data_IF_390671112606
#
_entry.id   IF_390671112606
#
_cell.length_a   1.000
_cell.length_b   1.000
_cell.length_c   1.000
_cell.angle_alpha   90.00
_cell.angle_beta   90.00
_cell.angle_gamma   90.00
#
_symmetry.space_group_name_H-M   'P 1'
#
loop_
_entity.id
_entity.type
_entity.pdbx_description
1 polymer ?
#
# COMPACT_ATOMS: atom_id res chain seq x y z
N UNK A 1 -17.02 -7.20 -10.76
CA UNK A 1 -16.95 -8.30 -12.17
C UNK A 1 -16.03 -7.94 -12.72
N UNK A 2 -15.74 -6.22 -13.39
CA UNK A 2 -14.92 -6.04 -14.39
C UNK A 2 -13.83 -6.91 -14.93
N UNK A 3 -12.81 -7.16 -13.95
CA UNK A 3 -11.81 -7.98 -14.56
C UNK A 3 -11.91 -9.61 -14.60
N UNK A 4 -12.98 -9.93 -14.57
CA UNK A 4 -13.57 -10.97 -14.71
C UNK A 4 -13.96 -11.39 -16.29
N UNK A 5 -14.59 -10.50 -16.59
CA UNK A 5 -15.07 -10.18 -18.07
C UNK A 5 -13.89 -10.18 -18.55
N UNK A 6 -13.25 -9.15 -18.41
CA UNK A 6 -11.51 -9.33 -19.35
C UNK A 6 -11.11 -10.18 -19.35
N UNK A 7 -10.62 -10.89 -18.78
CA UNK A 7 -10.27 -12.08 -18.15
C UNK A 7 -10.71 -13.24 -19.41
N UNK A 8 -12.13 -13.89 -18.86
CA UNK A 8 -13.03 -14.44 -19.82
C UNK A 8 -13.12 -14.36 -21.56
N UNK A 9 -12.61 -12.40 -21.55
CA UNK A 9 -13.00 -12.36 -23.32
C UNK A 9 -11.40 -12.59 -23.27
N UNK A 10 -10.45 -12.49 -22.46
CA UNK A 10 -8.75 -12.95 -23.38
C UNK A 10 -8.92 -14.53 -23.71
N UNK A 11 -9.46 -15.20 -22.20
CA UNK A 11 -9.34 -16.50 -22.74
C UNK A 11 -10.32 -17.04 -24.01
N UNK A 12 -10.69 -16.23 -24.37
CA UNK A 12 -11.83 -16.53 -25.55
C UNK A 12 -11.00 -16.41 -27.24
N UNK A 13 -9.87 -15.68 -26.59
CA UNK A 13 -9.42 -15.13 -28.19
C UNK A 13 -8.53 -16.62 -28.96
N UNK A 14 -8.76 -16.19 -30.27
CA UNK A 14 -8.06 -17.68 -30.78
C UNK A 14 -7.76 -17.14 -31.64
N UNK A 15 -6.81 -17.44 -32.93
CA UNK A 15 -6.40 -17.22 -34.44
C UNK A 15 -7.31 -17.03 -35.15
N UNK A 16 -8.86 -17.25 -34.99
CA UNK A 16 -9.33 -17.36 -35.72
C UNK A 16 -10.74 -16.35 -35.66
N UNK A 17 -10.21 -15.66 -34.33
CA UNK A 17 -11.17 -14.60 -33.38
C UNK A 17 -10.68 -13.65 -33.87
N UNK A 18 -9.22 -13.45 -33.43
CA UNK A 18 -8.67 -11.81 -32.74
C UNK A 18 -8.59 -10.57 -33.60
N UNK A 19 -8.68 -11.19 -35.10
CA UNK A 19 -8.65 -10.07 -35.70
C UNK A 19 -9.94 -9.42 -35.71
N UNK A 20 -11.20 -9.71 -35.93
CA UNK A 20 -12.57 -8.94 -35.09
C UNK A 20 -12.48 -8.62 -33.90
N UNK A 21 -11.87 -9.27 -33.06
CA UNK A 21 -12.03 -9.03 -31.61
C UNK A 21 -11.24 -7.90 -30.98
N UNK A 22 -9.96 -7.67 -31.99
CA UNK A 22 -8.89 -6.66 -31.25
C UNK A 22 -9.35 -5.45 -31.28
N UNK A 23 -10.30 -4.68 -31.64
CA UNK A 23 -11.15 -3.57 -31.29
C UNK A 23 -11.46 -3.39 -30.13
N UNK A 24 -12.54 -4.20 -29.90
CA UNK A 24 -13.28 -4.71 -28.31
C UNK A 24 -11.67 -4.97 -27.10
N UNK A 25 -10.55 -5.26 -27.66
CA UNK A 25 -9.12 -6.01 -26.84
C UNK A 25 -8.68 -4.42 -26.28
N UNK A 26 -8.51 -3.61 -27.45
CA UNK A 26 -7.93 -2.06 -27.84
C UNK A 26 -8.71 -1.25 -26.52
N UNK A 27 -9.79 -1.41 -26.79
CA UNK A 27 -10.92 -0.92 -25.60
C UNK A 27 -10.83 -1.03 -24.10
N UNK A 28 -10.80 -2.40 -23.87
CA UNK A 28 -10.62 -2.83 -22.71
C UNK A 28 -8.78 -2.28 -22.54
N UNK A 29 -7.91 -2.29 -22.94
CA UNK A 29 -6.69 -1.92 -22.58
C UNK A 29 -6.75 -0.92 -22.31
N UNK A 30 -7.21 0.28 -23.26
CA UNK A 30 -7.54 1.49 -23.11
C UNK A 30 -7.92 2.44 -21.27
N UNK A 31 -9.16 1.60 -21.19
CA UNK A 31 -9.71 1.58 -19.70
C UNK A 31 -9.31 0.81 -19.03
N UNK A 32 -8.37 0.22 -18.93
CA UNK A 32 -7.27 0.04 -17.95
C UNK A 32 -6.23 1.06 -17.66
N UNK A 33 -5.94 1.50 -18.87
CA UNK A 33 -4.49 2.16 -18.68
C UNK A 33 -5.17 3.75 -18.47
N UNK A 34 -5.81 4.43 -19.02
CA UNK A 34 -6.67 5.51 -18.31
C UNK A 34 -7.72 5.18 -16.74
N UNK A 35 -7.53 4.00 -16.27
CA UNK A 35 -8.52 3.69 -14.33
C UNK A 35 -9.94 3.99 -14.54
N UNK A 36 -10.35 3.38 -16.01
CA UNK A 36 -11.75 3.97 -16.34
C UNK A 36 -12.44 2.49 -16.09
N UNK A 37 -13.62 2.19 -15.54
CA UNK A 37 -14.24 1.02 -15.49
C UNK A 37 -15.74 1.14 -15.70
N UNK A 38 -15.80 0.89 -17.37
CA UNK A 38 -17.65 0.66 -17.79
C UNK A 38 -17.99 0.03 -17.72
N UNK A 39 -18.70 -1.05 -16.63
CA UNK A 39 -18.97 -1.87 -16.49
C UNK A 39 -20.00 -2.14 -17.35
N UNK A 40 -20.84 -1.00 -17.61
CA UNK A 40 -22.40 -0.86 -18.58
C UNK A 40 -22.17 -0.59 -20.16
N UNK A 41 -20.47 -0.05 -20.15
CA UNK A 41 -19.77 -0.31 -21.83
C UNK A 41 -20.55 0.74 -23.09
N UNK A 42 -20.80 2.32 -21.79
CA UNK A 42 -21.63 3.33 -22.29
C UNK A 42 -20.29 3.67 -22.96
N UNK A 43 -18.96 3.65 -22.93
CA UNK A 43 -17.84 4.39 -23.89
C UNK A 43 -17.96 4.00 -25.39
N UNK A 44 -17.88 4.50 -26.49
CA UNK A 44 -17.07 3.79 -27.49
C UNK A 44 -15.80 4.04 -27.70
N UNK A 45 -15.15 2.84 -28.40
CA UNK A 45 -13.76 2.81 -28.49
C UNK A 45 -13.55 4.15 -29.12
N UNK A 46 -13.45 4.65 -30.24
CA UNK A 46 -13.26 6.50 -30.62
C UNK A 46 -13.29 7.30 -29.08
N UNK A 47 -14.23 7.18 -28.00
CA UNK A 47 -14.05 7.80 -26.76
C UNK A 47 -12.93 7.23 -26.29
N UNK A 48 -12.60 6.71 -26.14
CA UNK A 48 -11.27 6.01 -25.10
C UNK A 48 -10.24 6.14 -26.31
N UNK A 49 -9.71 6.05 -27.50
CA UNK A 49 -8.93 6.26 -28.37
C UNK A 49 -8.79 8.09 -27.90
N UNK A 50 -10.15 8.65 -27.85
CA UNK A 50 -9.52 10.21 -27.88
C UNK A 50 -8.84 10.27 -26.13
N UNK A 51 -9.50 9.94 -25.14
CA UNK A 51 -8.98 10.20 -24.13
C UNK A 51 -7.76 9.52 -23.76
N UNK A 52 -7.34 8.22 -24.70
CA UNK A 52 -5.99 7.80 -24.54
C UNK A 52 -4.72 8.96 -25.29
N UNK A 53 -5.45 9.41 -26.55
CA UNK A 53 -4.35 10.52 -27.15
C UNK A 53 -3.89 11.40 -26.13
N UNK A 54 -5.06 12.36 -25.47
CA UNK A 54 -4.52 13.42 -24.81
C UNK A 54 -3.92 12.79 -23.28
N UNK A 55 -3.98 11.31 -22.67
CA UNK A 55 -2.70 11.02 -21.83
C UNK A 55 -1.98 10.49 -22.16
N UNK A 56 -1.42 10.24 -23.65
CA UNK A 56 -0.10 10.03 -24.02
C UNK A 56 0.41 11.14 -24.31
N UNK A 57 -0.50 12.72 -24.75
CA UNK A 57 0.25 13.69 -24.71
C UNK A 57 1.27 14.15 -23.47
N UNK A 58 0.22 14.51 -22.50
CA UNK A 58 0.15 14.37 -21.14
C UNK A 58 1.70 14.06 -20.91
N UNK A 59 1.91 12.68 -21.14
CA UNK A 59 2.81 11.79 -20.44
C UNK A 59 4.53 11.79 -21.76
N UNK A 60 4.16 12.36 -23.00
CA UNK A 60 4.99 13.20 -23.44
C UNK A 60 5.91 14.28 -22.89
N UNK A 61 4.73 15.48 -23.06
CA UNK A 61 4.94 16.67 -22.37
C UNK A 61 6.32 16.09 -20.94
N UNK A 62 5.28 15.58 -20.07
CA UNK A 62 5.91 15.35 -18.59
C UNK A 62 7.25 15.00 -18.83
N UNK A 63 7.22 13.45 -19.44
CA UNK A 63 8.68 13.33 -19.80
C UNK A 63 9.68 14.23 -20.73
N UNK A 64 9.10 15.07 -21.63
CA UNK A 64 10.41 16.16 -21.75
C UNK A 64 10.56 17.15 -20.60
N UNK A 65 9.55 17.62 -19.61
CA UNK A 65 10.10 18.57 -18.92
C UNK A 65 10.61 17.88 -17.65
N UNK A 66 10.88 16.65 -17.50
CA UNK A 66 11.76 15.40 -17.03
C UNK A 66 13.42 15.71 -17.15
N UNK A 67 13.57 15.46 -18.70
CA UNK A 67 14.71 15.52 -18.92
C UNK A 67 15.16 16.82 -19.04
N UNK A 68 14.67 17.83 -18.66
CA UNK A 68 14.83 19.30 -18.76
C UNK A 68 15.58 19.51 -17.24
N UNK A 69 14.48 19.01 -16.24
CA UNK A 69 15.26 19.00 -14.99
C UNK A 69 16.03 18.69 -14.55
N UNK A 70 16.05 17.19 -15.36
CA UNK A 70 17.63 16.30 -15.17
C UNK A 70 18.80 16.68 -15.35
N UNK A 71 19.12 17.58 -16.51
CA UNK A 71 20.03 18.46 -16.97
C UNK A 71 20.22 19.36 -15.75
N UNK A 72 19.16 20.22 -14.91
CA UNK A 72 19.39 20.82 -14.39
C UNK A 72 19.87 20.51 -12.75
N UNK A 73 19.97 19.18 -12.27
CA UNK A 73 20.26 18.36 -11.45
C UNK A 73 19.17 18.38 -10.43
N UNK A 74 17.60 18.59 -11.19
CA UNK A 74 16.69 18.50 -10.12
C UNK A 74 16.72 16.81 -9.77
N UNK A 75 16.04 16.73 -8.20
CA UNK A 75 16.24 15.65 -7.43
C UNK A 75 14.71 15.47 -7.62
N UNK A 76 14.48 13.68 -8.14
CA UNK A 76 13.23 13.61 -7.83
C UNK A 76 13.39 12.58 -6.56
N UNK A 77 11.87 12.17 -6.12
CA UNK A 77 11.86 10.90 -5.06
C UNK A 77 11.81 10.93 -3.69
N UNK A 78 13.08 12.47 -3.31
CA UNK A 78 13.25 12.54 -2.19
C UNK A 78 12.20 12.38 -0.53
N UNK A 79 11.09 12.78 -0.99
CA UNK A 79 10.04 12.46 -0.31
C UNK A 79 9.50 10.92 -0.11
N UNK A 80 9.59 10.25 -1.04
CA UNK A 80 9.70 9.07 -0.89
C UNK A 80 10.58 8.12 -0.10
N UNK A 81 12.00 8.50 -0.72
CA UNK A 81 13.10 7.95 -0.08
C UNK A 81 13.32 8.27 1.51
N UNK A 82 12.98 9.55 1.86
CA UNK A 82 12.58 9.54 3.19
C UNK A 82 11.33 8.91 3.72
N UNK A 83 10.43 9.07 3.58
CA UNK A 83 9.55 8.20 3.74
C UNK A 83 9.57 6.82 3.86
N UNK A 84 10.54 6.38 2.62
CA UNK A 84 10.64 4.72 3.11
C UNK A 84 12.01 4.48 4.13
N UNK A 85 12.62 5.33 4.13
CA UNK A 85 13.24 5.40 5.34
C UNK A 85 12.86 5.21 6.85
N UNK A 86 11.82 6.21 6.90
CA UNK A 86 11.03 5.76 8.31
C UNK A 86 10.84 4.96 8.35
N UNK A 87 9.82 4.41 7.37
CA UNK A 87 9.19 3.64 6.91
C UNK A 87 9.78 2.02 7.79
N UNK A 88 10.98 1.86 7.13
CA UNK A 88 11.94 0.59 7.30
C UNK A 88 12.30 0.36 8.74
N UNK A 89 12.39 1.88 9.54
CA UNK A 89 13.19 2.25 10.57
C UNK A 89 11.91 1.69 11.36
N UNK A 90 10.82 2.27 11.73
CA UNK A 90 9.30 2.11 12.37
C UNK A 90 9.14 0.60 12.16
N UNK A 91 9.27 -0.46 10.74
CA UNK A 91 8.89 -1.81 10.98
C UNK A 91 10.01 -2.50 11.61
N UNK A 92 11.35 -2.33 10.85
CA UNK A 92 12.18 -2.85 11.81
C UNK A 92 12.20 -3.05 13.49
N UNK A 93 11.70 -1.90 14.26
CA UNK A 93 12.16 -1.98 15.29
C UNK A 93 11.02 -2.71 15.94
N UNK A 94 9.80 -2.80 15.05
CA UNK A 94 8.66 -3.46 15.54
C UNK A 94 9.16 -5.12 15.16
N UNK A 95 9.87 -5.54 14.39
CA UNK A 95 10.71 -6.47 13.98
C UNK A 95 11.24 -7.26 15.00
N UNK A 96 12.46 -6.36 15.88
CA UNK A 96 13.33 -6.79 16.40
C UNK A 96 12.97 -6.62 18.13
N UNK A 97 11.77 -6.42 18.25
CA UNK A 97 11.24 -6.44 19.50
C UNK A 97 9.99 -7.81 19.55
N UNK A 98 10.12 -8.49 18.60
CA UNK A 98 10.00 -9.86 18.53
C UNK A 98 8.32 -9.77 17.72
N UNK A 99 7.88 -8.31 17.14
CA UNK A 99 6.63 -8.26 16.48
C UNK A 99 6.37 -8.15 14.71
N UNK A 100 7.01 -9.04 14.51
CA UNK A 100 7.58 -9.19 12.89
C UNK A 100 5.72 -9.52 12.34
N UNK A 101 5.10 -10.29 13.12
CA UNK A 101 3.74 -10.66 12.07
C UNK A 101 3.07 -9.04 11.75
N UNK A 102 3.18 -7.92 13.17
CA UNK A 102 2.16 -6.87 13.07
C UNK A 102 2.98 -6.24 12.15
N UNK A 103 4.15 -5.77 11.66
CA UNK A 103 5.15 -5.26 10.89
C UNK A 103 4.62 -5.73 9.00
N UNK A 104 4.41 -7.08 9.03
CA UNK A 104 4.28 -7.64 8.22
C UNK A 104 2.76 -7.29 7.84
N UNK A 105 1.83 -7.66 8.60
CA UNK A 105 0.66 -6.69 8.46
C UNK A 105 0.37 -5.30 7.86
N UNK A 106 1.10 -4.88 8.61
CA UNK A 106 1.08 -3.06 8.60
C UNK A 106 1.09 -3.06 6.93
N UNK A 107 2.28 -3.95 6.55
CA UNK A 107 2.76 -2.97 5.71
C UNK A 107 2.13 -3.49 4.40
N UNK A 108 1.38 -5.17 4.44
CA UNK A 108 -0.19 -5.64 3.53
C UNK A 108 -0.93 -4.80 3.94
N UNK A 109 -0.81 -4.28 4.90
CA UNK A 109 -2.33 -2.93 4.79
C UNK A 109 -1.89 -1.77 4.02
N UNK A 110 -0.73 -1.29 4.38
CA UNK A 110 0.04 -0.01 3.52
C UNK A 110 -0.34 -0.30 1.98
N UNK A 111 -0.16 -2.14 1.54
CA UNK A 111 0.22 -2.04 0.37
C UNK A 111 -1.16 -2.42 -0.78
N UNK A 112 -2.29 -3.01 0.32
CA UNK A 112 -3.88 -2.88 0.23
C UNK A 112 -4.61 -2.06 -0.23
N UNK A 113 -4.22 -0.46 0.76
CA UNK A 113 -4.61 0.69 0.52
C UNK A 113 -4.01 1.15 -0.64
N UNK A 114 -3.23 0.69 -1.00
CA UNK A 114 -2.43 1.10 -2.48
C UNK A 114 -3.12 0.30 -3.99
N UNK A 115 -3.68 -0.43 -3.02
CA UNK A 115 -4.45 -1.21 -4.68
C UNK A 115 -3.12 -1.91 -5.16
N UNK A 116 -2.28 -2.33 -4.36
CA UNK A 116 -1.01 -3.35 -4.87
C UNK A 116 -1.28 -4.56 -3.85
N UNK A 117 -2.49 -5.43 -3.93
CA UNK A 117 -2.22 -6.67 -3.37
C UNK A 117 -1.65 -7.68 -4.35
N UNK A 118 -1.48 -7.64 -5.16
CA UNK A 118 -0.44 -8.21 -6.27
C UNK A 118 0.64 -8.41 -6.01
N UNK A 119 1.61 -7.40 -5.68
CA UNK A 119 2.58 -7.76 -5.62
C UNK A 119 2.88 -8.54 -4.07
N UNK A 120 2.15 -9.23 -3.35
CA UNK A 120 2.23 -9.61 -2.34
C UNK A 120 2.23 -11.52 -2.73
N UNK A 121 0.83 -11.69 -3.94
CA UNK A 121 0.69 -12.90 -4.53
C UNK A 121 1.93 -13.63 -4.99
N UNK A 122 2.21 -11.85 -5.93
CA UNK A 122 3.65 -12.24 -6.82
C UNK A 122 4.81 -12.85 -6.22
N UNK A 123 5.06 -12.50 -4.90
CA UNK A 123 6.53 -12.49 -3.81
C UNK A 123 6.08 -14.11 -3.16
N UNK A 124 4.87 -14.57 -2.95
CA UNK A 124 4.43 -15.72 -2.54
C UNK A 124 4.68 -16.51 -3.87
N UNK A 125 3.95 -16.35 -5.40
CA UNK A 125 4.20 -17.40 -6.03
C UNK A 125 5.58 -17.87 -6.17
N UNK A 126 6.62 -16.82 -6.53
CA UNK A 126 7.85 -16.63 -6.84
C UNK A 126 8.57 -17.84 -6.02
N UNK A 127 8.14 -18.09 -4.79
CA UNK A 127 8.50 -18.81 -4.57
C UNK A 127 8.06 -20.53 -4.52
N UNK A 128 8.89 -20.96 -6.22
CA UNK A 128 8.69 -22.34 -6.50
C UNK A 128 8.89 -23.49 -5.18
N UNK A 129 8.55 -23.26 -4.11
CA UNK A 129 8.24 -24.16 -2.92
C UNK A 129 6.82 -24.73 -2.62
N UNK A 130 6.98 -25.72 -1.43
CA UNK A 130 6.10 -26.26 -0.89
C UNK A 130 5.34 -25.41 0.10
N UNK A 131 3.71 -25.90 0.09
CA UNK A 131 2.95 -25.08 0.65
C UNK A 131 3.44 -24.31 2.22
N UNK A 132 3.91 -25.34 2.93
CA UNK A 132 4.83 -25.45 4.26
C UNK A 132 5.93 -23.62 4.06
N UNK A 133 6.80 -24.30 2.79
CA UNK A 133 7.75 -23.50 2.69
C UNK A 133 7.38 -21.62 2.52
N UNK A 134 6.62 -21.94 1.59
CA UNK A 134 5.73 -20.43 1.37
C UNK A 134 4.96 -19.63 2.62
N UNK A 135 4.14 -20.46 3.76
CA UNK A 135 3.92 -19.97 4.88
C UNK A 135 5.17 -19.93 5.40
N UNK A 136 6.08 -20.29 5.81
CA UNK A 136 7.30 -20.31 6.55
C UNK A 136 8.16 -18.96 5.85
N UNK A 137 8.39 -18.58 4.87
CA UNK A 137 8.39 -17.17 4.43
C UNK A 137 7.45 -16.31 4.79
N UNK A 138 6.34 -16.47 4.70
CA UNK A 138 4.98 -15.36 5.18
C UNK A 138 4.73 -14.75 6.37
N UNK A 139 5.73 -15.47 7.30
CA UNK A 139 6.10 -14.99 8.88
C UNK A 139 7.39 -14.62 9.14
N UNK A 140 7.96 -14.71 7.95
CA UNK A 140 9.35 -14.11 8.31
C UNK A 140 10.02 -12.25 8.22
N UNK A 141 11.28 -12.42 8.64
CA UNK A 141 11.74 -11.41 8.70
C UNK A 141 12.15 -10.76 7.23
N UNK A 142 12.60 -12.05 6.19
CA UNK A 142 12.63 -11.52 4.76
C UNK A 142 11.72 -11.82 3.99
N UNK A 143 10.31 -12.07 4.40
CA UNK A 143 9.69 -11.28 4.06
C UNK A 143 9.18 -10.50 3.99
N UNK A 144 9.10 -9.52 5.45
CA UNK A 144 8.91 -8.05 5.83
C UNK A 144 10.31 -6.73 4.71
N UNK A 145 11.16 -7.59 4.85
CA UNK A 145 12.36 -6.83 3.94
C UNK A 145 11.77 -6.85 1.86
N UNK A 146 10.69 -7.87 1.45
CA UNK A 146 10.59 -7.87 0.32
C UNK A 146 9.30 -7.24 -0.09
N UNK A 147 8.52 -7.05 1.28
CA UNK A 147 7.15 -6.41 1.00
C UNK A 147 7.33 -5.29 1.29
N UNK A 148 8.39 -4.50 1.54
CA UNK A 148 8.93 -3.31 1.98
C UNK A 148 9.77 -2.21 0.60
N UNK A 149 10.49 -3.39 -0.19
CA UNK A 149 10.87 -3.59 -1.46
C UNK A 149 10.13 -3.17 -2.36
N UNK A 150 9.37 -3.57 -2.49
CA UNK A 150 7.39 -4.02 -3.19
C UNK A 150 7.04 -2.88 -3.23
N UNK A 151 7.27 -2.31 -1.81
CA UNK A 151 6.26 -0.98 -1.38
C UNK A 151 7.00 0.02 -2.27
N UNK A 152 8.62 0.50 -1.72
CA UNK A 152 9.62 1.38 -2.47
C UNK A 152 9.29 0.98 -3.72
N UNK A 153 9.47 0.46 -4.82
CA UNK A 153 9.34 -0.17 -6.00
C UNK A 153 8.29 0.99 -6.46
N UNK A 154 6.97 0.81 -6.11
CA UNK A 154 5.59 0.91 -6.02
C UNK A 154 5.63 2.75 -5.94
N UNK A 155 6.15 3.12 -4.67
CA UNK A 155 6.36 4.42 -4.55
C UNK A 155 7.26 5.32 -5.60
N UNK A 156 8.16 4.60 -5.85
CA UNK A 156 9.05 5.26 -6.71
C UNK A 156 8.24 5.62 -8.65
N UNK A 157 7.01 4.87 -8.83
CA UNK A 157 6.50 5.15 -9.90
C UNK A 157 6.23 6.32 -9.75
N UNK A 158 6.22 7.07 -8.78
CA UNK A 158 5.41 8.16 -9.07
C UNK A 158 6.11 9.67 -8.54
N UNK A 159 7.15 9.39 -8.23
CA UNK A 159 8.16 10.42 -8.10
C UNK A 159 8.94 11.77 -8.74
N UNK A 160 8.17 11.41 -10.17
CA UNK A 160 8.18 12.24 -11.49
C UNK A 160 6.72 13.43 -11.15
N UNK A 161 6.40 13.08 -10.23
CA UNK A 161 4.74 14.11 -10.81
C UNK A 161 5.21 14.62 -9.28
N UNK A 162 6.00 15.37 -8.41
CA UNK A 162 6.08 16.35 -7.43
C UNK A 162 4.59 16.28 -6.58
N UNK A 163 3.55 16.41 -6.97
CA UNK A 163 2.21 16.76 -6.72
C UNK A 163 1.54 15.82 -6.51
N UNK A 164 1.99 14.42 -6.71
CA UNK A 164 1.53 13.22 -6.77
C UNK A 164 2.02 12.53 -5.80
N UNK A 165 3.73 12.90 -5.80
CA UNK A 165 4.85 11.91 -4.77
C UNK A 165 4.18 12.49 -3.47
N UNK A 166 3.55 13.93 -3.04
CA UNK A 166 3.43 14.56 -2.34
C UNK A 166 2.03 13.96 -1.50
N UNK A 167 1.04 13.51 -2.31
CA UNK A 167 -0.32 13.48 -1.89
C UNK A 167 -0.27 12.05 -1.26
N UNK A 168 0.31 11.15 -2.18
CA UNK A 168 0.69 10.07 -2.00
C UNK A 168 1.49 9.44 -0.45
N UNK A 169 2.62 10.52 -0.75
CA UNK A 169 3.21 10.19 0.85
C UNK A 169 2.75 10.58 2.33
N UNK A 170 1.91 11.44 1.95
CA UNK A 170 1.13 12.40 3.65
C UNK A 170 0.13 11.54 3.44
N UNK A 171 -1.04 11.01 2.55
CA UNK A 171 -1.96 9.90 2.85
C UNK A 171 -1.53 8.89 2.99
N UNK A 172 -0.30 8.46 2.65
CA UNK A 172 0.28 7.09 3.84
C UNK A 172 0.75 7.35 5.12
N UNK A 173 1.67 8.31 5.25
CA UNK A 173 1.81 9.16 6.74
C UNK A 173 0.23 8.78 7.35
N UNK A 174 -0.58 9.39 7.03
CA UNK A 174 -1.92 9.59 7.73
C UNK A 174 -2.88 8.61 7.80
N UNK A 175 -2.60 7.61 6.74
CA UNK A 175 -3.22 6.04 6.78
C UNK A 175 -2.91 5.33 7.96
N UNK A 176 -0.73 5.38 8.20
CA UNK A 176 -0.38 4.41 9.02
C UNK A 176 -0.70 5.01 10.43
N UNK A 177 -1.33 6.16 10.57
CA UNK A 177 -1.09 6.51 11.73
C UNK A 177 -2.30 6.40 12.33
N UNK A 178 -3.75 6.35 11.36
CA UNK A 178 -4.91 5.76 11.60
C UNK A 178 -5.03 4.11 11.72
N UNK A 179 -4.48 3.26 10.87
CA UNK A 179 -4.44 2.19 11.28
C UNK A 179 -3.28 1.38 12.79
N UNK A 180 -2.84 2.31 13.12
CA UNK A 180 -2.41 2.23 14.82
C UNK A 180 -3.21 2.61 15.54
N UNK A 181 -4.11 3.65 15.78
CA UNK A 181 -5.01 3.94 16.12
C UNK A 181 -6.40 3.42 16.05
N UNK A 182 -6.59 2.70 14.89
CA UNK A 182 -7.77 1.39 14.90
C UNK A 182 -7.14 0.02 15.63
N UNK A 183 -5.80 -0.40 15.25
CA UNK A 183 -5.68 -1.69 16.25
C UNK A 183 -5.47 -1.63 17.58
N UNK A 184 -5.62 -0.11 18.63
CA UNK A 184 -5.63 0.20 19.50
C UNK A 184 -7.09 -0.05 20.47
N UNK A 185 -8.02 1.41 19.33
CA UNK A 185 -9.27 1.27 19.85
C UNK A 185 -10.32 -0.11 19.68
N UNK A 186 -9.52 -0.82 18.56
CA UNK A 186 -10.61 -2.47 18.63
C UNK A 186 -9.98 -3.77 19.93
N UNK A 187 -8.61 -3.32 20.33
CA UNK A 187 -8.58 -4.17 21.63
C UNK A 187 -9.65 -3.50 22.60
N UNK A 188 -9.49 -1.94 22.59
CA UNK A 188 -10.76 -1.41 23.55
C UNK A 188 -12.37 -1.75 23.76
N UNK A 189 -12.93 -2.55 21.85
CA UNK A 189 -13.74 -2.78 21.56
C UNK A 189 -14.35 -4.05 22.10
N UNK A 190 -13.06 -4.76 21.60
CA UNK A 190 -12.99 -6.58 22.37
C UNK A 190 -13.11 -6.35 23.54
N UNK A 191 -12.73 -5.69 24.18
CA UNK A 191 -12.47 -5.36 25.63
C UNK A 191 -14.38 -5.71 26.28
N UNK A 192 -15.04 -4.22 25.78
CA UNK A 192 -16.35 -3.71 25.95
C UNK A 192 -17.59 -4.36 25.46
N UNK A 193 -17.22 -5.32 24.14
CA UNK A 193 -18.32 -6.15 23.84
C UNK A 193 -18.04 -7.09 25.08
N UNK A 194 -16.95 -8.00 25.21
CA UNK A 194 -16.97 -8.87 26.45
C UNK A 194 -17.45 -8.46 27.55
N UNK A 195 -17.09 -7.61 27.78
CA UNK A 195 -17.69 -6.95 29.36
C UNK A 195 -19.46 -6.55 29.40
N UNK A 196 -19.57 -6.20 28.14
CA UNK A 196 -21.08 -5.47 28.02
C UNK A 196 -22.04 -6.28 28.73
N UNK A 197 -21.87 -7.72 28.92
CA UNK A 197 -22.94 -8.28 29.25
C UNK A 197 -22.71 -9.77 30.57
N UNK A 198 -21.90 -9.23 30.90
CA UNK A 198 -20.74 -10.05 32.14
C UNK A 198 -20.21 -8.98 33.46
N UNK A 199 -21.30 -9.26 34.64
CA UNK A 199 -20.42 -9.59 35.96
C UNK A 199 -19.05 -9.25 36.07
N UNK A 200 -18.22 -8.61 37.01
CA UNK A 200 -17.13 -8.26 37.25
C UNK A 200 -16.61 -9.86 37.34
N UNK A 201 -17.13 -10.44 38.36
CA UNK A 201 -17.49 -12.15 38.92
C UNK A 201 -17.75 -12.92 37.73
N UNK A 202 -18.14 -12.96 36.90
CA UNK A 202 -18.70 -13.89 35.98
C UNK A 202 -17.48 -13.68 35.31
N UNK A 203 -17.34 -12.86 34.42
CA UNK A 203 -15.87 -12.59 33.81
C UNK A 203 -14.56 -12.98 34.13
N UNK A 204 -14.43 -13.16 35.30
CA UNK A 204 -13.40 -13.70 35.91
C UNK A 204 -13.07 -15.05 35.91
N UNK A 205 -14.21 -15.70 35.99
CA UNK A 205 -14.89 -17.21 35.85
C UNK A 205 -14.92 -17.40 34.40
N UNK A 206 -15.09 -17.22 33.23
CA UNK A 206 -14.71 -17.24 32.01
C UNK A 206 -13.62 -18.23 31.11
N UNK A 207 -13.58 -19.55 30.84
CA UNK A 207 -12.67 -20.24 30.50
C UNK A 207 -11.41 -19.70 29.58
N UNK A 208 -11.54 -18.53 28.81
CA UNK A 208 -10.58 -17.92 28.03
C UNK A 208 -10.33 -16.73 28.53
N UNK A 209 -10.81 -16.78 29.88
CA UNK A 209 -10.20 -15.29 30.70
C UNK A 209 -8.63 -15.26 30.85
N UNK A 210 -8.23 -15.99 30.55
CA UNK A 210 -6.29 -15.63 30.45
C UNK A 210 -5.82 -15.52 29.10
N UNK A 211 -6.68 -16.00 28.00
CA UNK A 211 -6.39 -15.38 26.49
C UNK A 211 -6.99 -13.88 26.21
N UNK A 212 -7.73 -13.31 27.31
CA UNK A 212 -8.39 -12.09 27.01
C UNK A 212 -7.35 -11.41 28.00
N UNK A 213 -7.13 -12.09 29.18
CA UNK A 213 -6.02 -11.18 29.89
C UNK A 213 -4.56 -11.10 29.38
N UNK A 214 -4.40 -12.18 27.83
CA UNK A 214 -3.50 -12.00 27.47
C UNK A 214 -2.97 -11.20 26.48
N UNK A 215 -4.28 -11.26 25.90
CA UNK A 215 -4.60 -9.71 24.84
C UNK A 215 -5.01 -8.62 25.69
N UNK A 216 -5.41 -7.95 26.87
CA UNK A 216 -5.34 -7.45 27.84
C UNK A 216 -3.77 -7.39 28.20
N UNK A 217 -2.80 -8.06 27.53
CA UNK A 217 -1.42 -7.86 28.29
C UNK A 217 -1.25 -5.90 28.29
N UNK A 218 -0.86 -5.06 29.84
CA UNK A 218 -0.50 -3.93 29.94
C UNK A 218 0.48 -3.98 29.03
N UNK A 219 1.62 -4.30 28.54
CA UNK A 219 2.67 -4.68 27.75
C UNK A 219 2.42 -4.57 26.65
N UNK A 220 1.61 -5.08 25.70
CA UNK A 220 1.25 -4.70 24.14
C UNK A 220 0.31 -3.25 24.56
N UNK A 221 -0.63 -3.16 25.33
CA UNK A 221 -1.15 -2.00 24.92
C UNK A 221 0.17 -0.51 25.15
N UNK A 222 1.23 -0.45 25.86
CA UNK A 222 1.98 0.09 25.85
C UNK A 222 2.54 -0.03 25.10
N UNK A 223 2.77 -0.95 24.13
CA UNK A 223 3.79 -1.24 23.12
C UNK A 223 2.89 -0.46 21.81
N UNK A 224 1.61 -0.24 21.80
CA UNK A 224 1.10 0.11 21.06
C UNK A 224 1.32 1.53 20.75
N UNK A 225 0.91 2.06 22.05
CA UNK A 225 1.09 3.44 22.26
C UNK A 225 2.81 3.76 21.97
N UNK A 226 3.58 3.33 22.19
CA UNK A 226 5.38 3.51 21.69
C UNK A 226 4.95 3.71 20.51
N UNK A 227 4.30 2.32 19.54
CA UNK A 227 4.21 2.49 18.05
C UNK A 227 3.93 3.83 17.93
N UNK A 228 2.63 4.07 18.43
CA UNK A 228 1.55 5.16 17.62
C UNK A 228 2.76 6.81 17.85
N UNK A 229 3.62 6.79 19.22
CA UNK A 229 4.62 7.79 19.17
C UNK A 229 5.74 7.67 18.79
N UNK A 230 6.21 6.47 18.57
CA UNK A 230 7.00 6.37 17.52
C UNK A 230 7.04 7.31 15.81
N UNK A 231 5.96 5.79 15.14
CA UNK A 231 5.29 6.65 14.24
C UNK A 231 5.54 8.35 14.07
N UNK A 232 4.29 9.35 15.33
CA UNK A 232 4.51 10.12 14.65
C UNK A 232 5.93 11.31 14.92
N UNK A 233 6.85 10.36 15.50
CA UNK A 233 7.95 11.26 15.24
C UNK A 233 8.83 11.12 14.57
N UNK A 234 8.72 9.94 13.75
CA UNK A 234 9.64 9.65 12.65
C UNK A 234 8.89 10.18 11.21
N UNK A 235 7.82 10.48 11.34
CA UNK A 235 7.02 11.39 10.14
C UNK A 235 6.40 12.47 10.58
N UNK A 236 7.23 13.12 11.55
CA UNK A 236 6.99 14.34 12.02
C UNK A 236 7.20 15.64 11.10
N UNK A 237 8.34 15.30 10.18
CA UNK A 237 9.16 16.11 9.55
C UNK A 237 8.60 16.00 8.54
N UNK A 238 8.18 15.04 7.54
CA UNK A 238 7.63 14.81 6.31
C UNK A 238 5.69 15.80 6.44
N UNK A 239 5.46 15.64 7.61
CA UNK A 239 4.27 16.80 7.80
C UNK A 239 4.29 17.82 8.00
N UNK A 240 5.68 18.33 8.49
CA UNK A 240 6.09 19.79 7.80
C UNK A 240 6.09 20.67 6.50
N UNK A 241 5.70 21.62 6.38
CA UNK A 241 5.95 22.12 5.13
C UNK A 241 7.39 22.98 5.10
N UNK A 242 7.96 23.59 5.99
CA UNK A 242 8.94 24.35 6.00
C UNK A 242 10.39 22.72 5.37
N UNK A 243 10.24 21.73 6.46
CA UNK A 243 11.43 20.94 6.16
C UNK A 243 11.07 19.98 4.76
N UNK A 244 9.69 20.13 4.21
CA UNK A 244 9.68 20.14 3.08
C UNK A 244 10.38 20.71 1.42
N UNK A 245 9.90 22.18 1.65
CA UNK A 245 10.31 23.09 1.30
C UNK A 245 11.85 22.77 1.58
N UNK A 246 12.79 22.90 2.14
CA UNK A 246 14.09 22.99 2.50
C UNK A 246 14.68 21.66 1.86
N UNK A 247 13.82 20.40 1.89
CA UNK A 247 14.35 19.31 0.83
C UNK A 247 14.52 20.02 -0.28
N UNK A 248 13.86 20.86 -1.03
CA UNK A 248 14.24 21.13 -1.76
C UNK A 248 15.11 22.37 -2.63
N UNK A 249 14.93 22.98 -1.37
CA UNK A 249 16.23 24.60 -0.95
C UNK A 249 17.14 24.36 -1.06
N UNK A 250 17.80 23.05 -0.21
CA UNK A 250 19.20 22.96 -0.72
C UNK A 250 19.76 22.62 -2.06
N UNK A 251 19.13 23.25 -2.97
CA UNK A 251 19.82 22.95 -4.31
C UNK A 251 20.03 24.17 -5.08
N UNK A 252 20.60 25.49 -4.42
CA UNK A 252 21.64 26.64 -4.94
C UNK A 252 23.00 26.52 -4.92
#
# INVERSE_FOLDING_TARGET
MYYKKIYEFIEGLNKDNIEELKPQLSKYVGELILSIKDEENNLSLEDIDGMMSIALMREEIQYGVEEELKEENSKFGLLTDEFMNSYREFTNEMAEREYVQDAINLTRSVLKALGCIHREIFLVDKLKGSSIEKHQYMISTKYLEDLQKQLHEHLNQYTKEISREYLLILGLVNYIKNELKENIDEIGRIILSELKNKSLEDFNKEEHIHEYKSMINKDYIKELQKREYLWNILSSKLQEVYYRDELYEDLE
#
